data_IF_493434125957
#
_entry.id   IF_493434125957
#
_cell.length_a   1.000
_cell.length_b   1.000
_cell.length_c   1.000
_cell.angle_alpha   90.00
_cell.angle_beta   90.00
_cell.angle_gamma   90.00
#
_symmetry.space_group_name_H-M   'P 1'
#
loop_
_entity.id
_entity.type
_entity.pdbx_description
1 polymer ?
#
# COMPACT_ATOMS: atom_id res chain seq x y z
N UNK A 1 -18.57 1.96 -55.13
CA UNK A 1 -17.75 1.94 -54.48
C UNK A 1 -18.42 2.95 -53.03
N UNK A 2 -18.97 3.98 -53.40
CA UNK A 2 -18.86 5.26 -52.36
C UNK A 2 -20.25 4.83 -51.24
N UNK A 3 -21.16 3.71 -51.52
CA UNK A 3 -21.97 2.70 -50.47
C UNK A 3 -20.95 2.25 -49.49
N UNK A 4 -20.42 1.43 -50.16
CA UNK A 4 -19.87 0.23 -49.20
C UNK A 4 -18.68 0.91 -48.02
N UNK A 5 -18.08 2.07 -48.50
CA UNK A 5 -17.27 2.91 -48.17
C UNK A 5 -18.41 3.47 -46.32
N UNK A 6 -19.54 4.46 -47.07
CA UNK A 6 -20.12 5.20 -46.02
C UNK A 6 -20.66 3.85 -44.96
N UNK A 7 -20.74 2.44 -45.44
CA UNK A 7 -21.36 1.22 -44.41
C UNK A 7 -20.10 0.70 -43.54
N UNK A 8 -19.07 0.89 -44.21
CA UNK A 8 -17.37 0.59 -43.10
C UNK A 8 -17.17 1.67 -42.31
N UNK A 9 -17.83 3.28 -42.89
CA UNK A 9 -17.09 3.82 -41.85
C UNK A 9 -18.39 4.16 -40.40
N UNK A 10 -20.09 3.57 -40.72
CA UNK A 10 -20.96 3.77 -39.92
C UNK A 10 -20.31 2.29 -38.96
N UNK A 11 -19.77 1.20 -39.27
CA UNK A 11 -19.33 0.57 -38.37
C UNK A 11 -18.40 0.76 -37.59
N UNK A 12 -17.65 1.55 -37.97
CA UNK A 12 -16.17 2.23 -37.02
C UNK A 12 -16.68 2.88 -36.18
N UNK A 13 -17.52 4.01 -36.73
CA UNK A 13 -18.04 4.64 -35.51
C UNK A 13 -18.96 3.92 -34.30
N UNK A 14 -19.49 3.34 -34.89
CA UNK A 14 -19.90 1.95 -33.62
C UNK A 14 -19.29 1.48 -33.13
N UNK A 15 -18.13 0.44 -33.40
CA UNK A 15 -17.19 -0.61 -33.09
C UNK A 15 -16.31 0.41 -32.05
N UNK A 16 -15.47 1.40 -32.42
CA UNK A 16 -14.42 1.89 -31.95
C UNK A 16 -14.96 2.35 -30.09
N UNK A 17 -16.63 3.38 -30.41
CA UNK A 17 -17.05 3.45 -28.66
C UNK A 17 -16.92 2.46 -28.15
N UNK A 18 -17.77 1.14 -28.50
CA UNK A 18 -18.06 0.05 -27.97
C UNK A 18 -16.52 -0.59 -27.58
N UNK A 19 -15.49 -0.84 -28.47
CA UNK A 19 -14.35 -1.22 -27.61
C UNK A 19 -13.74 -0.65 -26.83
N UNK A 20 -13.77 0.86 -26.86
CA UNK A 20 -13.61 1.79 -25.81
C UNK A 20 -14.04 1.56 -24.53
N UNK A 21 -15.33 1.78 -24.32
CA UNK A 21 -16.12 1.39 -23.25
C UNK A 21 -15.92 0.15 -22.77
N UNK A 22 -16.06 -1.25 -23.80
CA UNK A 22 -15.33 -2.20 -23.08
C UNK A 22 -14.10 -2.87 -22.68
N UNK A 23 -13.31 -1.83 -22.96
CA UNK A 23 -11.52 -1.69 -22.20
C UNK A 23 -12.12 -0.97 -20.90
N UNK A 24 -12.92 -0.24 -20.45
CA UNK A 24 -12.78 0.62 -19.74
C UNK A 24 -13.22 0.03 -18.83
N UNK A 25 -14.77 -0.65 -18.91
CA UNK A 25 -15.16 -1.52 -18.28
C UNK A 25 -14.38 -2.72 -17.68
N UNK A 26 -13.65 -3.18 -18.36
CA UNK A 26 -12.56 -4.33 -17.98
C UNK A 26 -11.34 -3.64 -17.01
N UNK A 27 -10.49 -2.87 -17.26
CA UNK A 27 -10.23 -1.99 -16.64
C UNK A 27 -10.62 -1.51 -15.29
N UNK A 28 -11.62 -1.11 -14.92
CA UNK A 28 -12.94 -0.86 -13.97
C UNK A 28 -13.19 -1.99 -12.85
N UNK A 29 -12.92 -3.12 -13.68
CA UNK A 29 -13.03 -5.02 -12.74
C UNK A 29 -11.90 -4.72 -12.40
N UNK A 30 -10.98 -5.04 -13.31
CA UNK A 30 -9.69 -5.56 -12.66
C UNK A 30 -8.90 -5.09 -12.34
N UNK A 31 -9.11 -3.57 -12.38
CA UNK A 31 -7.99 -2.57 -11.85
C UNK A 31 -7.18 -2.51 -10.40
N UNK A 32 -7.63 -2.85 -9.21
CA UNK A 32 -6.93 -3.82 -8.65
C UNK A 32 -5.98 -4.84 -8.17
N UNK A 33 -5.89 -6.33 -9.49
CA UNK A 33 -5.03 -6.79 -9.89
C UNK A 33 -3.95 -6.06 -10.80
N UNK A 34 -4.75 -4.75 -11.43
CA UNK A 34 -3.65 -3.80 -11.93
C UNK A 34 -2.44 -2.93 -10.83
N UNK A 35 -3.06 -3.10 -10.02
CA UNK A 35 -2.53 -1.76 -8.79
C UNK A 35 -1.40 -2.52 -7.66
N UNK A 36 -2.33 -4.17 -6.98
CA UNK A 36 -1.57 -4.74 -6.21
C UNK A 36 -1.08 -5.90 -6.84
N UNK A 37 -0.06 -5.99 -6.56
CA UNK A 37 0.98 -7.35 -6.56
C UNK A 37 1.16 -8.25 -5.86
N UNK A 38 0.12 -8.49 -4.73
CA UNK A 38 0.97 -9.69 -3.52
C UNK A 38 1.43 -10.88 -4.09
N UNK A 39 2.65 -10.77 -3.11
CA UNK A 39 3.07 -12.64 -3.22
C UNK A 39 2.67 -13.22 -2.50
N UNK A 40 2.41 -14.63 -2.56
CA UNK A 40 2.91 -15.76 -1.31
C UNK A 40 4.26 -16.09 -1.05
N UNK A 41 4.26 -15.95 0.18
CA UNK A 41 5.98 -16.79 0.57
C UNK A 41 6.27 -17.25 2.26
N UNK A 42 7.63 -17.64 2.34
CA UNK A 42 8.36 -17.87 3.57
C UNK A 42 8.18 -16.92 4.09
N UNK A 43 7.14 -16.21 4.74
CA UNK A 43 7.23 -15.26 5.75
C UNK A 43 8.67 -15.48 7.36
N UNK A 44 9.79 -16.04 6.78
CA UNK A 44 10.72 -16.46 7.73
C UNK A 44 11.66 -15.53 8.25
N UNK A 45 12.05 -14.55 8.03
CA UNK A 45 12.56 -13.51 7.89
C UNK A 45 14.30 -14.21 8.28
N UNK A 46 14.56 -15.19 8.02
CA UNK A 46 15.72 -15.79 8.25
C UNK A 46 17.16 -15.37 7.74
N UNK A 47 17.12 -14.29 6.96
CA UNK A 47 18.25 -13.29 6.52
C UNK A 47 18.25 -12.19 6.94
N UNK A 48 17.23 -12.06 8.08
CA UNK A 48 17.14 -10.47 8.82
C UNK A 48 18.71 -10.52 9.88
N UNK A 49 19.65 -9.28 9.84
CA UNK A 49 21.08 -9.66 11.01
C UNK A 49 20.51 -9.10 11.80
N UNK A 50 18.80 -8.57 12.45
CA UNK A 50 18.29 -8.08 13.81
C UNK A 50 17.75 -9.40 13.94
N UNK A 51 17.68 -9.34 15.62
CA UNK A 51 16.48 -9.99 16.06
C UNK A 51 15.10 -9.76 16.24
N UNK A 52 14.19 -10.57 15.34
CA UNK A 52 12.58 -9.65 15.39
C UNK A 52 11.88 -11.04 16.43
N UNK A 53 10.58 -10.88 16.21
CA UNK A 53 8.95 -11.02 16.84
C UNK A 53 8.72 -10.73 15.66
N UNK A 54 7.98 -12.56 15.33
CA UNK A 54 6.54 -12.69 14.49
C UNK A 54 5.89 -12.14 15.13
N UNK A 55 4.88 -11.04 14.73
CA UNK A 55 4.04 -10.82 15.32
C UNK A 55 2.60 -10.79 14.63
N UNK A 56 1.19 -10.98 14.81
CA UNK A 56 -0.02 -11.30 14.46
C UNK A 56 -0.61 -9.62 15.02
N UNK A 57 -1.03 -9.28 13.92
CA UNK A 57 -1.41 -7.95 14.39
C UNK A 57 -3.11 -7.99 13.77
N UNK A 58 -4.78 -8.19 14.53
CA UNK A 58 -5.84 -8.57 14.45
C UNK A 58 -6.39 -6.80 13.93
N UNK A 59 -6.92 -6.71 12.92
CA UNK A 59 -7.56 -5.59 12.32
C UNK A 59 -9.24 -5.60 13.26
N UNK A 60 -9.51 -3.97 12.87
CA UNK A 60 -11.21 -3.74 13.37
C UNK A 60 -12.02 -4.19 12.23
N UNK A 61 -11.71 -4.97 11.43
CA UNK A 61 -12.33 -5.93 10.50
C UNK A 61 -11.96 -7.46 10.50
N UNK A 62 -11.51 -7.80 11.94
CA UNK A 62 -11.00 -9.03 11.99
C UNK A 62 -9.92 -10.09 10.80
N UNK A 63 -9.22 -9.49 10.58
CA UNK A 63 -7.95 -9.80 9.28
C UNK A 63 -7.01 -9.70 10.24
N UNK A 64 -5.96 -11.27 10.43
CA UNK A 64 -4.78 -11.12 11.15
C UNK A 64 -3.93 -10.79 10.15
N UNK A 65 -2.93 -9.78 10.07
CA UNK A 65 -1.57 -9.56 9.68
C UNK A 65 -0.43 -10.01 10.41
N UNK A 66 0.70 -10.54 9.74
CA UNK A 66 1.94 -10.93 9.75
C UNK A 66 2.60 -9.73 9.44
N UNK A 67 2.94 -9.41 10.91
CA UNK A 67 4.24 -8.03 10.90
C UNK A 67 5.91 -9.20 11.46
N UNK A 68 6.79 -8.13 11.08
CA UNK A 68 7.95 -8.02 11.50
C UNK A 68 8.26 -7.17 13.32
N UNK A 69 8.60 -7.41 14.12
CA UNK A 69 8.82 -5.87 15.32
C UNK A 69 10.42 -6.71 15.60
N UNK A 70 10.97 -5.77 15.74
CA UNK A 70 11.90 -5.41 15.96
C UNK A 70 12.31 -4.59 17.67
N UNK A 71 12.23 -4.88 18.75
CA UNK A 71 12.64 -4.24 20.09
C UNK A 71 13.95 -4.26 20.38
N UNK A 72 14.48 -3.46 20.21
CA UNK A 72 16.16 -3.03 21.27
C UNK A 72 15.95 -2.00 22.31
N UNK A 73 15.00 -1.18 22.76
CA UNK A 73 14.67 -0.54 23.49
C UNK A 73 13.56 0.79 23.66
N UNK A 74 12.72 0.47 24.11
CA UNK A 74 11.31 1.01 23.61
C UNK A 74 10.82 2.32 24.73
N UNK A 75 11.65 2.53 25.89
CA UNK A 75 11.64 3.48 26.80
C UNK A 75 12.64 4.88 26.27
N UNK A 76 13.78 4.65 25.70
CA UNK A 76 14.77 5.25 25.17
C UNK A 76 15.04 5.78 23.32
N UNK A 77 14.18 5.06 22.55
CA UNK A 77 14.68 4.52 21.47
C UNK A 77 12.83 5.07 20.76
N UNK A 78 12.90 5.79 19.75
CA UNK A 78 11.49 5.58 18.89
C UNK A 78 11.41 4.36 18.12
N UNK A 79 10.45 4.17 17.79
CA UNK A 79 10.00 3.04 17.05
C UNK A 79 8.80 3.45 15.26
N UNK A 80 9.85 2.99 14.52
CA UNK A 80 9.81 2.89 13.32
C UNK A 80 8.93 2.01 12.81
N UNK A 81 7.05 2.67 12.08
CA UNK A 81 6.68 1.66 11.94
C UNK A 81 6.68 2.09 10.12
N UNK A 82 7.15 0.57 9.42
CA UNK A 82 7.27 0.71 8.15
C UNK A 82 6.23 -0.24 7.00
N UNK A 83 5.26 1.27 6.53
CA UNK A 83 4.10 0.73 5.33
C UNK A 83 5.32 0.57 4.18
N UNK A 84 5.01 -0.89 3.60
CA UNK A 84 5.60 -1.11 2.59
C UNK A 84 4.74 -0.97 1.01
N UNK A 85 5.55 -0.73 -0.04
CA UNK A 85 5.34 -0.62 -1.48
C UNK A 85 3.79 -1.35 -1.53
N UNK A 86 3.35 -1.31 -3.13
CA UNK A 86 2.16 -2.12 -3.57
C UNK A 86 2.82 -3.65 -4.23
N UNK A 87 4.09 -4.18 -3.95
CA UNK A 87 4.38 -5.39 -4.53
C UNK A 87 5.38 -6.03 -3.42
N UNK A 88 5.42 -7.25 -3.68
CA UNK A 88 5.97 -8.10 -3.02
C UNK A 88 5.78 -8.60 -1.37
N UNK A 89 7.07 -8.90 -1.00
CA UNK A 89 6.14 -9.69 0.35
C UNK A 89 7.61 -9.01 1.62
N UNK A 90 6.95 -8.97 2.60
CA UNK A 90 8.16 -8.53 3.73
C UNK A 90 9.85 -9.20 3.26
N UNK A 91 10.16 -10.06 2.77
CA UNK A 91 11.11 -10.78 2.72
C UNK A 91 11.23 -10.16 1.58
N UNK A 92 11.34 -8.94 0.68
CA UNK A 92 11.90 -8.24 -0.26
C UNK A 92 12.00 -7.02 0.39
N UNK A 93 12.04 -6.50 1.61
CA UNK A 93 12.39 -5.16 2.46
C UNK A 93 13.49 -6.19 3.49
N UNK A 94 13.96 -7.17 3.27
CA UNK A 94 15.22 -7.58 4.38
C UNK A 94 16.40 -6.33 4.16
N UNK A 95 17.18 -6.68 2.92
CA UNK A 95 18.14 -5.53 2.83
C UNK A 95 17.91 -4.10 3.29
N UNK A 96 16.24 -3.55 3.39
CA UNK A 96 15.73 -1.86 3.89
C UNK A 96 16.00 -2.53 5.49
N UNK A 97 15.70 -3.14 5.77
CA UNK A 97 15.37 -3.57 7.07
C UNK A 97 16.82 -3.92 7.90
N UNK A 98 17.61 -4.69 7.19
CA UNK A 98 19.05 -5.00 7.36
C UNK A 98 20.14 -3.26 7.75
N UNK A 99 19.75 -2.76 7.00
CA UNK A 99 20.49 -1.14 7.16
C UNK A 99 19.72 -0.38 8.73
N UNK A 100 18.46 -1.00 9.08
CA UNK A 100 18.22 -0.54 10.75
C UNK A 100 19.04 -1.05 11.65
N UNK A 101 19.76 -1.94 11.97
CA UNK A 101 20.51 -2.86 12.65
C UNK A 101 21.35 -1.47 13.21
N UNK A 102 22.04 -0.89 12.80
CA UNK A 102 23.44 0.26 13.39
C UNK A 102 22.33 1.28 14.02
N UNK A 103 21.17 1.60 13.88
CA UNK A 103 20.66 2.84 14.45
C UNK A 103 19.92 2.14 15.62
N UNK A 104 19.77 3.15 16.37
CA UNK A 104 19.30 3.49 17.19
C UNK A 104 17.48 3.39 17.66
N UNK A 105 16.99 2.71 17.31
CA UNK A 105 15.53 2.42 17.05
C UNK A 105 14.89 1.06 16.81
N UNK A 106 13.49 0.97 17.31
CA UNK A 106 12.57 -0.03 17.54
C UNK A 106 11.95 0.15 16.14
N UNK A 107 11.84 -1.12 15.68
CA UNK A 107 10.57 -0.90 14.68
C UNK A 107 9.63 -2.26 14.52
N UNK A 108 8.34 -1.75 13.49
CA UNK A 108 7.15 -2.95 12.97
C UNK A 108 7.31 -2.48 11.28
N UNK A 109 7.63 -3.53 10.46
CA UNK A 109 6.52 -3.86 9.67
C UNK A 109 6.11 -4.95 9.67
N UNK A 110 4.61 -4.46 9.25
CA UNK A 110 3.50 -5.51 8.72
C UNK A 110 3.48 -5.70 7.14
N UNK A 111 3.21 -6.61 7.14
CA UNK A 111 2.22 -7.13 5.55
C UNK A 111 0.99 -6.77 4.83
N UNK A 112 0.53 -6.24 4.39
CA UNK A 112 -1.14 -5.81 4.21
C UNK A 112 -1.99 -6.92 3.92
N UNK A 113 -3.00 -6.82 4.20
CA UNK A 113 -3.95 -7.76 3.40
C UNK A 113 -3.93 -8.60 2.78
N UNK A 114 -4.34 -9.99 2.14
CA UNK A 114 -3.45 -10.31 1.10
C UNK A 114 -2.73 -10.20 0.27
N UNK A 115 -1.21 -10.20 1.53
CA UNK A 115 0.02 -10.00 1.16
C UNK A 115 0.51 -11.04 1.60
N UNK A 116 2.29 -11.37 1.26
CA UNK A 116 2.61 -12.72 2.42
C UNK A 116 1.93 -13.82 3.04
N UNK A 117 0.21 -14.27 2.59
CA UNK A 117 -0.30 -15.08 2.49
C UNK A 117 -1.52 -14.64 3.36
N UNK A 118 -1.28 -13.43 4.35
CA UNK A 118 -2.39 -13.11 4.77
C UNK A 118 -3.95 -13.06 4.06
N UNK A 119 -5.01 -13.33 4.92
CA UNK A 119 -5.76 -12.87 4.61
C UNK A 119 -6.81 -11.84 4.01
N UNK A 120 -7.81 -11.97 3.26
CA UNK A 120 -7.98 -10.68 2.68
C UNK A 120 -8.29 -10.08 1.75
N UNK A 121 -8.48 -8.95 0.40
CA UNK A 121 -8.19 -8.48 -0.72
C UNK A 121 -7.75 -6.57 -0.51
N UNK A 122 -6.57 -6.85 -0.86
CA UNK A 122 -6.19 -5.35 -0.79
C UNK A 122 -7.31 -4.20 -1.47
N UNK A 123 -7.40 -2.87 -0.72
CA UNK A 123 -8.35 -2.06 -0.75
C UNK A 123 -7.39 -0.60 -0.30
N UNK A 124 -8.04 0.51 -0.85
CA UNK A 124 -7.55 1.70 0.20
C UNK A 124 -8.14 1.67 1.38
N UNK A 125 -9.35 1.53 1.74
CA UNK A 125 -10.31 1.92 2.83
C UNK A 125 -9.24 -0.01 3.46
N UNK A 126 -9.18 -1.05 3.21
CA UNK A 126 -8.72 -2.21 3.69
C UNK A 126 -7.29 -1.30 4.24
N UNK A 127 -6.27 -1.37 3.46
CA UNK A 127 -4.90 -0.63 3.85
C UNK A 127 -4.66 0.26 4.74
N UNK A 128 -5.62 1.34 4.84
CA UNK A 128 -5.65 2.23 5.91
C UNK A 128 -6.08 1.99 7.35
N UNK A 129 -7.14 0.42 7.28
CA UNK A 129 -7.34 -0.21 8.17
C UNK A 129 -6.10 -0.55 8.94
N UNK A 130 -5.39 -1.48 7.83
CA UNK A 130 -4.31 -2.18 8.33
C UNK A 130 -3.02 -1.50 9.37
N UNK A 131 -2.98 -0.38 8.51
CA UNK A 131 -2.09 0.78 9.21
C UNK A 131 -2.61 1.45 10.46
N UNK A 132 -3.97 1.55 10.94
CA UNK A 132 -4.18 1.98 11.84
C UNK A 132 -4.38 0.96 13.03
N UNK A 133 -4.48 -0.14 12.61
CA UNK A 133 -4.53 -1.54 13.52
C UNK A 133 -2.80 -1.68 13.87
N UNK A 134 -2.08 -1.63 13.25
CA UNK A 134 -0.51 -1.69 13.47
C UNK A 134 -0.12 -0.49 14.43
N UNK A 135 -0.46 1.01 14.32
CA UNK A 135 -0.31 1.52 15.31
C UNK A 135 -0.92 1.54 16.78
N UNK A 136 -2.21 0.93 16.27
CA UNK A 136 -2.94 0.65 17.56
C UNK A 136 -2.53 -0.51 18.42
N UNK A 137 -1.68 -2.08 17.81
CA UNK A 137 -0.87 -2.94 18.35
C UNK A 137 -0.04 -1.80 19.01
N UNK A 138 0.61 -1.28 18.76
CA UNK A 138 2.36 -0.37 19.40
C UNK A 138 1.37 0.26 20.42
N UNK A 139 0.67 1.35 20.41
CA UNK A 139 -0.07 1.93 22.05
C UNK A 139 -0.47 0.67 22.85
N UNK A 140 -0.79 -0.72 22.47
CA UNK A 140 -1.00 -1.98 23.09
C UNK A 140 0.19 -2.23 24.08
N UNK A 141 1.42 -1.88 23.40
CA UNK A 141 2.64 -1.99 23.67
C UNK A 141 3.22 -0.29 25.04
N UNK A 142 2.14 0.26 25.17
CA UNK A 142 2.51 1.65 26.00
C UNK A 142 2.97 2.62 24.86
N UNK A 143 3.38 2.58 23.72
CA UNK A 143 3.73 3.68 23.02
C UNK A 143 3.03 4.82 22.61
N UNK A 144 2.97 5.71 22.68
CA UNK A 144 2.16 7.13 22.36
C UNK A 144 2.31 7.25 20.71
N UNK A 145 1.98 8.01 20.12
CA UNK A 145 1.88 8.67 18.98
C UNK A 145 3.39 9.30 18.37
N UNK A 146 3.97 10.44 19.78
CA UNK A 146 5.06 10.97 19.85
C UNK A 146 6.12 9.80 19.91
N UNK A 147 6.10 8.06 20.54
CA UNK A 147 7.38 8.01 20.12
C UNK A 147 7.59 6.88 19.04
N UNK A 148 6.59 7.17 18.06
CA UNK A 148 6.63 6.60 16.82
C UNK A 148 7.12 7.49 15.41
N UNK A 149 7.27 6.90 14.43
CA UNK A 149 8.19 7.28 12.99
C UNK A 149 6.96 6.45 11.91
N UNK A 150 6.78 7.04 11.22
CA UNK A 150 6.22 7.09 10.10
C UNK A 150 6.51 6.77 8.83
N UNK A 151 6.76 5.46 8.42
CA UNK A 151 7.87 5.18 7.01
C UNK A 151 6.99 4.58 6.19
N UNK A 152 6.72 5.18 5.14
CA UNK A 152 6.14 5.08 4.13
C UNK A 152 6.89 4.90 2.58
N UNK A 153 6.74 3.82 2.09
CA UNK A 153 7.39 3.45 0.62
C UNK A 153 6.59 3.04 -0.42
N UNK A 154 6.78 4.40 -1.38
CA UNK A 154 5.76 4.36 -2.53
C UNK A 154 4.27 4.13 -2.28
N UNK A 155 3.27 3.42 -2.32
CA UNK A 155 1.80 2.74 -1.79
C UNK A 155 1.41 3.22 -0.35
N UNK A 156 2.46 3.11 0.24
CA UNK A 156 3.00 2.80 1.58
C UNK A 156 2.86 4.72 2.42
N UNK A 157 3.28 5.32 1.24
CA UNK A 157 3.31 6.62 1.59
C UNK A 157 1.73 7.40 1.72
N UNK A 158 0.54 6.67 1.02
CA UNK A 158 -0.34 6.93 1.10
C UNK A 158 -1.29 6.80 2.65
N UNK A 159 -0.74 5.30 2.93
CA UNK A 159 -1.11 5.08 4.31
C UNK A 159 -0.84 6.02 5.61
N UNK A 160 0.85 6.01 5.04
CA UNK A 160 1.78 6.80 6.44
C UNK A 160 0.59 8.54 6.58
N UNK A 161 0.85 8.82 5.22
CA UNK A 161 -0.15 10.23 5.44
C UNK A 161 -1.56 10.28 6.02
N UNK A 162 -2.11 9.00 5.43
CA UNK A 162 -3.33 8.71 6.21
C UNK A 162 -3.42 8.98 7.37
N UNK A 163 -2.96 7.97 7.85
CA UNK A 163 -2.56 7.56 9.77
C UNK A 163 -2.12 9.20 10.67
N UNK A 164 -0.91 9.99 9.76
CA UNK A 164 -0.77 10.87 10.21
C UNK A 164 -1.52 12.25 10.03
N UNK A 165 -2.95 12.64 10.09
CA UNK A 165 -3.75 13.50 9.80
C UNK A 165 -3.89 13.86 10.59
N UNK A 166 -4.67 13.06 11.65
CA UNK A 166 -5.23 13.46 13.44
C UNK A 166 -4.40 13.70 14.43
N UNK A 167 -2.96 13.12 14.04
CA UNK A 167 -1.85 12.68 15.25
C UNK A 167 -0.73 13.28 14.87
N UNK A 168 -0.37 13.51 16.49
CA UNK A 168 0.86 14.01 16.20
C UNK A 168 2.12 12.81 16.32
N UNK A 169 2.81 12.61 15.34
CA UNK A 169 3.81 11.13 15.35
C UNK A 169 5.10 12.26 15.73
N UNK A 170 6.19 11.30 15.76
CA UNK A 170 7.76 11.92 16.49
C UNK A 170 7.96 12.47 14.80
N UNK A 171 7.56 11.45 13.87
CA UNK A 171 7.76 11.83 12.47
C UNK A 171 7.51 11.36 11.64
N UNK A 172 7.34 11.70 10.51
CA UNK A 172 6.93 10.95 8.55
C UNK A 172 7.88 11.23 7.67
N UNK A 173 8.48 10.07 7.39
CA UNK A 173 9.12 9.62 6.21
C UNK A 173 8.66 9.41 5.02
N UNK A 174 8.72 9.80 3.93
CA UNK A 174 7.97 9.35 2.28
C UNK A 174 8.88 9.36 1.64
N UNK A 175 8.82 7.64 1.13
CA UNK A 175 9.86 7.15 0.33
C UNK A 175 9.03 7.07 -1.13
N UNK A 176 9.43 8.14 -2.15
CA UNK A 176 8.74 8.25 -3.62
C UNK A 176 7.44 8.72 -3.45
N UNK A 177 6.98 9.35 -2.68
CA UNK A 177 5.81 9.40 -2.22
C UNK A 177 5.02 10.55 -3.71
N UNK A 178 3.26 10.00 -3.94
CA UNK A 178 2.65 10.86 -4.85
C UNK A 178 1.45 11.80 -4.31
N UNK A 179 1.44 12.41 -4.84
CA UNK A 179 -0.10 13.05 -4.50
C UNK A 179 -1.31 12.80 -4.15
N UNK A 180 -1.58 11.73 -5.19
CA UNK A 180 -2.67 10.93 -5.29
C UNK A 180 -2.28 9.87 -6.82
N UNK A 181 -3.43 8.48 -6.29
CA UNK A 181 -3.33 7.68 -7.25
C UNK A 181 -3.75 7.96 -9.00
N UNK A 182 -4.71 9.02 -8.36
CA UNK A 182 -5.39 9.35 -9.32
C UNK A 182 -4.50 10.28 -10.45
N UNK A 183 -3.56 10.83 -10.42
CA UNK A 183 -2.49 11.76 -10.25
C UNK A 183 -1.22 11.24 -11.22
N UNK A 184 -0.97 10.11 -10.11
CA UNK A 184 0.31 8.99 -11.08
C UNK A 184 -0.40 8.21 -12.01
N UNK A 185 -1.70 7.61 -11.90
CA UNK A 185 -1.89 6.97 -13.44
C UNK A 185 -2.53 7.97 -14.55
N UNK A 186 -3.11 9.04 -14.04
CA UNK A 186 -2.99 9.96 -15.43
C UNK A 186 -1.97 10.29 -16.14
N UNK A 187 -1.12 10.53 -15.29
CA UNK A 187 0.98 10.04 -16.73
C UNK A 187 0.74 9.36 -17.42
N UNK A 188 -0.10 8.03 -16.84
CA UNK A 188 0.53 6.89 -17.32
C UNK A 188 -0.46 6.53 -18.51
N UNK A 189 -1.51 7.13 -18.58
CA UNK A 189 -2.89 6.84 -19.11
C UNK A 189 -3.27 7.84 -19.25
N UNK A 190 -3.13 9.26 -20.10
CA UNK A 190 -3.79 10.37 -20.01
C UNK A 190 -4.96 10.62 -20.94
N UNK A 191 -5.36 9.49 -21.63
CA UNK A 191 -6.92 9.30 -22.47
C UNK A 191 -7.62 8.33 -21.92
N UNK A 192 -7.96 7.90 -20.84
CA UNK A 192 -8.70 7.46 -20.02
C UNK A 192 -9.11 8.52 -19.04
N UNK A 193 -10.15 8.45 -18.19
CA UNK A 193 -11.13 9.50 -17.29
C UNK A 193 -11.13 8.86 -16.04
N UNK A 194 -9.92 8.73 -15.77
CA UNK A 194 -8.94 8.14 -14.59
C UNK A 194 -9.87 8.70 -13.60
N UNK A 195 -10.09 9.53 -12.89
CA UNK A 195 -10.47 10.37 -11.43
C UNK A 195 -12.00 9.78 -11.31
N UNK A 196 -12.86 9.08 -12.49
CA UNK A 196 -14.37 8.26 -12.70
C UNK A 196 -13.80 6.59 -12.54
N UNK A 197 -12.38 6.21 -12.99
CA UNK A 197 -12.43 4.77 -13.05
C UNK A 197 -11.94 3.90 -11.89
N UNK A 198 -11.27 4.98 -11.36
CA UNK A 198 -9.98 4.27 -9.76
C UNK A 198 -11.06 4.44 -8.68
N UNK A 199 -11.15 2.94 -8.22
CA UNK A 199 -12.11 2.92 -7.06
C UNK A 199 -11.17 3.29 -5.47
N UNK A 200 -9.75 2.82 -5.71
CA UNK A 200 -8.67 3.58 -4.63
C UNK A 200 -7.64 4.63 -5.11
N UNK A 201 -7.66 5.59 -4.62
CA UNK A 201 -7.29 7.15 -4.97
C UNK A 201 -6.06 7.03 -4.21
N UNK A 202 -6.12 7.11 -3.04
CA UNK A 202 -4.73 7.39 -2.02
C UNK A 202 -4.80 8.99 -2.43
N UNK A 203 -5.37 9.77 -2.04
CA UNK A 203 -5.59 11.42 -2.16
C UNK A 203 -4.46 11.39 -0.73
N UNK A 204 -3.19 12.06 -0.82
CA UNK A 204 -2.45 12.33 0.20
C UNK A 204 -2.25 13.81 -0.03
N UNK A 205 -2.55 14.58 -0.89
CA UNK A 205 -2.63 16.02 -0.65
C UNK A 205 -3.59 17.34 0.17
N UNK A 206 -5.08 15.91 0.54
CA UNK A 206 -6.10 16.20 1.39
C UNK A 206 -5.88 16.38 2.90
#
# INVERSE_FOLDING_TARGET
MKKKLKEYLLKLILIIPIAYFSLLFIIFIFQRNLLYHPKENNYSGDELKVKIEKVKIETGDNIELLGWFHEKDLINFKTLVFFHGNAGTLENRIHKINHFKEMNINFLIISWRGFSGNLGKPSEKGLYEDGESAINWLKGKGLKDNDIILYGESLGTGIATHVAQKRKFAGIILESPFTSMVDAAKNVYPYFPIRFLLKDKYESDK
#
